data_IF_892910186838
#
_entry.id   IF_892910186838
#
_cell.length_a   1.000
_cell.length_b   1.000
_cell.length_c   1.000
_cell.angle_alpha   90.00
_cell.angle_beta   90.00
_cell.angle_gamma   90.00
#
_symmetry.space_group_name_H-M   'P 1'
#
loop_
_entity.id
_entity.type
_entity.pdbx_description
1 polymer ?
#
# COMPACT_ATOMS: atom_id res chain seq x y z
N UNK A 1 4.64 -21.88 0.69
CA UNK A 1 4.10 -20.51 0.38
C UNK A 1 4.17 -19.56 0.99
N UNK A 2 4.97 -18.26 1.28
CA UNK A 2 4.33 -17.35 2.10
C UNK A 2 3.39 -16.62 2.18
N UNK A 3 2.76 -16.71 3.02
CA UNK A 3 1.17 -16.02 3.21
C UNK A 3 1.21 -14.93 3.71
N UNK A 4 2.26 -13.79 3.18
CA UNK A 4 2.17 -12.48 3.44
C UNK A 4 1.02 -11.77 3.20
N UNK A 5 -0.26 -11.93 3.03
CA UNK A 5 -1.14 -10.73 3.28
C UNK A 5 -1.16 -9.57 3.51
N UNK A 6 -1.16 -8.05 2.68
CA UNK A 6 -1.03 -7.08 3.91
C UNK A 6 -2.08 -6.86 4.26
N UNK A 7 -1.57 -6.73 6.11
CA UNK A 7 -2.41 -6.62 7.10
C UNK A 7 -3.20 -5.30 6.81
N UNK A 8 -4.13 -4.68 7.09
CA UNK A 8 -5.09 -3.48 7.00
C UNK A 8 -6.00 -3.59 7.92
N UNK A 9 -5.95 -2.93 9.20
CA UNK A 9 -6.65 -2.47 10.13
C UNK A 9 -8.23 -2.20 9.98
N UNK A 10 -9.53 -2.45 10.38
CA UNK A 10 -10.71 -2.74 10.25
C UNK A 10 -10.76 -0.76 10.23
N UNK A 11 -10.67 -0.09 10.83
CA UNK A 11 -10.78 1.24 10.46
C UNK A 11 -10.43 2.00 9.27
N UNK A 12 -9.28 1.56 8.91
CA UNK A 12 -8.45 1.79 7.73
C UNK A 12 -9.37 1.35 6.50
N UNK A 13 -9.48 0.09 6.19
CA UNK A 13 -10.74 -0.77 5.62
C UNK A 13 -11.82 0.21 5.25
N UNK A 14 -12.08 0.26 6.25
CA UNK A 14 -13.70 1.34 6.35
C UNK A 14 -13.31 2.91 5.98
N UNK A 15 -12.19 3.59 6.16
CA UNK A 15 -12.04 4.55 5.38
C UNK A 15 -11.69 4.41 3.82
N UNK A 16 -10.70 3.29 3.84
CA UNK A 16 -10.25 3.10 2.00
C UNK A 16 -11.95 2.83 1.13
N UNK A 17 -12.91 1.97 1.81
CA UNK A 17 -14.27 2.10 1.47
C UNK A 17 -14.94 3.07 0.79
N UNK A 18 -14.75 3.87 1.79
CA UNK A 18 -15.42 5.42 1.77
C UNK A 18 -14.58 5.97 1.06
N UNK A 19 -13.50 6.09 0.60
CA UNK A 19 -12.91 7.16 -0.60
C UNK A 19 -13.33 6.05 -2.07
N UNK A 20 -13.40 5.00 -2.08
CA UNK A 20 -13.54 4.19 -3.25
C UNK A 20 -15.09 5.01 -3.36
N UNK A 21 -16.18 4.44 -2.83
CA UNK A 21 -17.11 5.00 -3.00
C UNK A 21 -17.31 6.74 -3.23
N UNK A 22 -16.58 7.32 -2.43
CA UNK A 22 -16.72 9.04 -3.01
C UNK A 22 -16.03 9.40 -4.03
N UNK A 23 -14.79 8.54 -4.72
CA UNK A 23 -14.38 8.54 -5.94
C UNK A 23 -15.38 8.32 -7.33
N UNK A 24 -15.62 6.77 -6.97
CA UNK A 24 -16.98 7.02 -7.71
C UNK A 24 -18.54 7.32 -8.04
N UNK A 25 -18.83 8.67 -6.72
CA UNK A 25 -20.05 8.86 -6.92
C UNK A 25 -19.67 10.43 -7.64
N UNK A 26 -18.01 10.89 -7.34
CA UNK A 26 -17.83 12.36 -8.17
C UNK A 26 -17.28 12.01 -9.70
N UNK A 27 -16.59 11.10 -9.67
CA UNK A 27 -16.24 10.97 -10.73
C UNK A 27 -16.45 10.26 -12.18
N UNK A 28 -17.66 9.34 -11.47
CA UNK A 28 -18.43 8.50 -12.22
C UNK A 28 -19.97 8.84 -12.36
N UNK A 29 -20.22 9.43 -11.60
CA UNK A 29 -21.64 10.09 -11.00
C UNK A 29 -22.60 8.64 -10.80
N UNK A 30 -22.46 7.50 -9.84
CA UNK A 30 -22.05 6.31 -9.83
C UNK A 30 -21.90 6.07 -8.26
N UNK A 31 -23.07 5.75 -7.67
CA UNK A 31 -23.01 5.79 -6.17
C UNK A 31 -22.62 3.94 -5.67
N UNK A 32 -21.75 3.49 -5.28
CA UNK A 32 -21.60 2.59 -5.00
C UNK A 32 -21.91 2.41 -3.33
N UNK A 33 -22.66 0.90 -3.18
CA UNK A 33 -23.03 0.30 -2.03
C UNK A 33 -21.16 -0.30 -1.24
N UNK A 34 -21.71 -0.90 0.05
CA UNK A 34 -20.60 -0.90 0.91
C UNK A 34 -19.66 -2.20 0.66
N UNK A 35 -20.45 -3.39 0.21
CA UNK A 35 -20.39 -4.50 -0.42
C UNK A 35 -19.79 -4.21 -2.13
N UNK A 36 -20.20 -3.51 -3.21
CA UNK A 36 -19.43 -3.32 -4.06
C UNK A 36 -18.09 -3.20 -3.99
N UNK A 37 -18.03 -1.69 -3.20
CA UNK A 37 -16.64 -1.06 -2.96
C UNK A 37 -15.59 -2.32 -1.82
N UNK A 38 -16.49 -3.07 -0.86
CA UNK A 38 -14.93 -3.86 -0.54
C UNK A 38 -14.61 -4.52 -1.53
N UNK A 39 -15.42 -5.21 -2.52
CA UNK A 39 -15.06 -5.88 -3.74
C UNK A 39 -13.75 -5.60 -4.37
N UNK A 40 -14.12 -4.39 -4.56
CA UNK A 40 -12.97 -3.55 -5.35
C UNK A 40 -11.65 -3.30 -4.31
N UNK A 41 -11.96 -2.79 -3.42
CA UNK A 41 -11.05 -3.16 -2.33
C UNK A 41 -9.92 -4.50 -2.18
N UNK A 42 -10.92 -5.77 -2.43
CA UNK A 42 -10.14 -6.47 -1.94
C UNK A 42 -9.34 -6.95 -3.01
N UNK A 43 -9.74 -6.52 -4.65
CA UNK A 43 -9.34 -6.60 -5.60
C UNK A 43 -7.83 -5.50 -5.64
N UNK A 44 -7.83 -4.85 -4.98
CA UNK A 44 -7.10 -3.46 -5.06
C UNK A 44 -5.65 -4.47 -3.91
N UNK A 45 -6.41 -4.71 -2.90
CA UNK A 45 -5.25 -5.56 -2.06
C UNK A 45 -4.63 -6.91 -2.51
N UNK A 46 -5.54 -7.94 -3.28
CA UNK A 46 -5.24 -8.79 -3.40
C UNK A 46 -4.07 -8.60 -5.02
N UNK A 47 -4.51 -7.66 -5.69
CA UNK A 47 -3.76 -7.78 -7.12
C UNK A 47 -2.51 -6.52 -7.12
N UNK A 48 -3.10 -5.72 -6.51
CA UNK A 48 -2.46 -4.61 -6.90
C UNK A 48 -0.94 -4.18 -5.91
N UNK A 49 -1.88 -4.05 -4.49
CA UNK A 49 -1.02 -3.66 -3.02
C UNK A 49 0.76 -4.64 -2.92
N UNK A 50 0.32 -5.28 -3.91
CA UNK A 50 2.31 -6.05 -3.53
C UNK A 50 3.03 -5.51 -4.31
N UNK A 51 3.05 -5.22 -5.26
CA UNK A 51 3.34 -4.24 -6.35
C UNK A 51 4.10 -2.81 -5.43
N UNK A 52 3.44 -2.16 -5.21
CA UNK A 52 3.65 -1.10 -4.17
C UNK A 52 4.14 -1.52 -3.14
N UNK A 53 4.19 -2.32 -2.29
CA UNK A 53 4.50 -2.89 -1.20
C UNK A 53 6.31 -3.10 -1.22
N UNK A 54 6.14 -4.02 -2.50
CA UNK A 54 7.41 -4.25 -3.04
C UNK A 54 8.49 -3.26 -3.50
N UNK A 55 7.68 -2.18 -4.36
CA UNK A 55 8.30 -1.05 -4.56
C UNK A 55 9.01 -0.92 -3.21
N UNK A 56 8.10 -0.11 -2.26
CA UNK A 56 8.22 0.64 -0.76
C UNK A 56 9.65 0.11 -0.13
N UNK A 57 9.08 -1.74 -0.26
CA UNK A 57 10.68 -2.19 0.65
C UNK A 57 11.95 -2.07 -0.17
N UNK A 58 11.73 -2.18 -1.63
CA UNK A 58 12.99 -1.95 -2.24
C UNK A 58 14.15 -0.24 -2.02
N UNK A 59 12.91 0.46 -2.16
CA UNK A 59 13.10 1.96 -2.11
C UNK A 59 13.72 2.61 -0.59
N UNK A 60 13.11 1.29 0.24
CA UNK A 60 13.90 1.33 1.99
C UNK A 60 15.14 0.77 1.70
N UNK A 61 15.23 -0.39 1.22
CA UNK A 61 16.62 -0.78 1.72
C UNK A 61 17.92 0.05 0.47
N UNK A 62 16.84 0.23 -0.82
CA UNK A 62 18.12 1.38 -1.04
C UNK A 62 18.49 2.87 -0.37
N UNK A 63 17.85 3.05 0.24
CA UNK A 63 17.63 4.36 0.97
C UNK A 63 18.78 4.14 2.48
N UNK A 64 18.59 2.86 2.81
CA UNK A 64 19.47 2.37 3.97
C UNK A 64 20.64 1.77 3.74
N UNK A 65 21.15 1.35 2.43
CA UNK A 65 21.91 0.94 1.83
C UNK A 65 22.93 2.32 1.85
N UNK A 66 22.87 3.74 0.98
CA UNK A 66 22.92 5.17 1.04
C UNK A 66 23.51 5.33 2.42
N UNK A 67 22.89 5.23 3.48
CA UNK A 67 23.17 5.13 4.84
C UNK A 67 24.66 4.65 5.13
N UNK A 68 24.57 3.38 4.73
CA UNK A 68 25.30 2.59 5.47
C UNK A 68 26.67 2.98 4.62
N UNK A 69 26.80 3.22 3.49
CA UNK A 69 27.93 3.57 3.01
C UNK A 69 28.51 5.09 3.49
N UNK A 70 27.68 5.70 3.72
CA UNK A 70 28.03 7.55 4.14
C UNK A 70 28.71 6.91 5.57
N UNK A 71 28.34 5.63 6.45
CA UNK A 71 29.11 5.48 7.67
C UNK A 71 30.21 4.82 7.49
N UNK A 72 30.54 4.53 6.55
CA UNK A 72 31.91 3.64 6.12
C UNK A 72 33.12 4.74 5.85
N UNK A 73 32.54 5.81 5.44
CA UNK A 73 33.57 6.81 4.83
C UNK A 73 34.45 7.37 6.36
N UNK A 74 33.91 7.47 7.58
CA UNK A 74 34.26 7.54 8.78
C UNK A 74 35.56 7.06 9.41
N UNK A 75 35.63 5.93 8.77
CA UNK A 75 36.11 4.76 9.32
C UNK A 75 37.64 5.00 9.16
N UNK A 76 38.83 4.60 10.72
CA UNK A 76 40.12 5.19 10.30
C UNK A 76 40.95 3.99 10.79
N UNK A 77 41.91 4.13 10.27
CA UNK A 77 43.39 2.73 9.98
C UNK A 77 43.81 3.29 11.01
#
# INVERSE_FOLDING_TARGET
MNNNKIQISKEKRDYMISEIKTYFSKERNEDLGDLASMIILDFFIEKLAPEFYNQGVYDSQKYMMDRVEDLLEIQKY
#
